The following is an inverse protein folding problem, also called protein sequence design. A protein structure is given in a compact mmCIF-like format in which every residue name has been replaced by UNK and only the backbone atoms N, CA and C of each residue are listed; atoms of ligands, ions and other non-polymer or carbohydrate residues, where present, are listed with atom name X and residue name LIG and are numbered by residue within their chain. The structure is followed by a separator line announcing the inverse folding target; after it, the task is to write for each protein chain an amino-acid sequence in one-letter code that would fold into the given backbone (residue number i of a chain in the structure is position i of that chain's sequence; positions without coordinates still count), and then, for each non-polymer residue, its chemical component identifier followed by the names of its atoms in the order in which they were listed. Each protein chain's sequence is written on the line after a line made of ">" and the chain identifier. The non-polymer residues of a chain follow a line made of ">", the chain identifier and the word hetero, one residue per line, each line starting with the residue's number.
data_IF_138410011199
#
_entry.id   IF_138410011199
#
_cell.length_a   1.000
_cell.length_b   1.000
_cell.length_c   1.000
_cell.angle_alpha   90.00
_cell.angle_beta   90.00
_cell.angle_gamma   90.00
#
_symmetry.space_group_name_H-M   'P 1'
#
loop_
_entity.id
_entity.type
_entity.pdbx_description
1 polymer ?
#
# COMPACT_ATOMS: atom_id res chain seq x y z
N UNK A 1 5.35 16.90 -15.78
CA UNK A 1 5.43 16.72 -14.89
C UNK A 1 4.07 15.95 -13.89
N UNK A 2 2.97 16.69 -14.07
CA UNK A 2 1.88 15.79 -13.07
C UNK A 2 1.69 14.25 -13.19
N UNK A 3 1.99 13.49 -14.47
CA UNK A 3 2.21 12.14 -14.66
C UNK A 3 3.64 11.78 -13.95
N UNK A 4 4.49 12.60 -13.91
CA UNK A 4 5.73 11.87 -13.16
C UNK A 4 5.13 11.66 -11.66
N UNK A 5 4.70 12.61 -11.09
CA UNK A 5 4.26 12.48 -9.73
C UNK A 5 3.25 11.53 -9.48
N UNK A 6 2.21 11.12 -10.57
CA UNK A 6 1.22 10.56 -9.69
C UNK A 6 2.22 8.48 -9.60
N UNK A 7 2.64 8.47 -11.14
CA UNK A 7 3.67 7.60 -11.20
C UNK A 7 4.66 7.48 -10.16
N UNK A 8 5.42 8.19 -9.71
CA UNK A 8 6.22 8.28 -8.47
C UNK A 8 5.36 7.73 -7.20
N UNK A 9 4.18 8.64 -7.20
CA UNK A 9 3.68 8.07 -5.69
C UNK A 9 2.96 6.67 -6.22
N UNK A 10 2.27 6.34 -6.85
CA UNK A 10 1.82 4.67 -7.33
C UNK A 10 3.28 3.51 -6.78
N UNK A 11 4.32 4.35 -7.63
CA UNK A 11 5.41 3.45 -7.54
C UNK A 11 6.04 3.06 -5.73
N UNK A 12 6.29 4.24 -5.50
CA UNK A 12 6.35 4.20 -3.26
C UNK A 12 5.12 3.09 -2.97
N UNK A 13 4.14 3.59 -3.17
CA UNK A 13 2.98 2.69 -2.70
C UNK A 13 3.01 1.44 -2.70
N UNK A 14 3.54 1.04 -3.81
CA UNK A 14 3.43 -0.44 -4.36
C UNK A 14 4.86 -0.98 -3.35
N UNK A 15 6.22 -0.12 -3.72
CA UNK A 15 6.66 -0.85 -2.48
C UNK A 15 6.72 -0.55 -1.53
N UNK A 16 5.62 -0.20 -0.78
CA UNK A 16 5.74 -0.06 0.74
C UNK A 16 4.46 -1.01 1.07
N UNK A 17 3.61 -1.77 -0.05
CA UNK A 17 2.72 -2.49 -0.07
C UNK A 17 3.11 -4.11 -0.32
N UNK A 18 4.46 -4.11 -0.98
CA UNK A 18 5.02 -5.13 -1.14
C UNK A 18 6.15 -5.58 0.55
N UNK A 19 6.65 -4.61 0.54
CA UNK A 19 7.33 -4.49 1.98
C UNK A 19 6.31 -5.27 3.05
N UNK A 20 5.41 -4.59 3.15
CA UNK A 20 4.11 -5.25 4.09
C UNK A 20 4.10 -6.95 3.74
N UNK A 21 3.61 -7.05 2.58
CA UNK A 21 3.29 -8.98 1.95
C UNK A 21 4.73 -9.62 2.43
N UNK A 22 6.04 -8.83 2.28
CA UNK A 22 6.57 -9.53 2.56
C UNK A 22 7.49 -10.13 4.38
N UNK A 23 6.86 -9.04 5.24
CA UNK A 23 6.85 -9.13 6.37
C UNK A 23 5.39 -10.16 6.66
N UNK A 24 4.79 -10.20 5.98
CA UNK A 24 3.65 -11.29 6.53
C UNK A 24 4.01 -12.65 6.00
N UNK A 25 4.10 -12.79 4.68
CA UNK A 25 5.11 -14.22 4.50
C UNK A 25 5.84 -14.74 5.17
N UNK A 26 6.99 -13.82 5.98
CA UNK A 26 8.00 -13.86 6.94
C UNK A 26 7.12 -14.51 8.54
N UNK A 27 6.24 -14.30 8.25
CA UNK A 27 5.48 -14.62 9.83
C UNK A 27 5.17 -16.08 10.21
N UNK A 28 5.10 -16.38 9.25
CA UNK A 28 5.30 -18.40 9.57
C UNK A 28 6.33 -18.59 9.97
N UNK A 29 7.50 -18.55 9.33
CA UNK A 29 8.59 -18.72 10.24
C UNK A 29 9.16 -17.84 11.34
N UNK A 30 8.56 -17.21 11.71
CA UNK A 30 9.10 -15.88 13.01
C UNK A 30 9.10 -16.45 14.01
N UNK A 31 8.37 -17.47 14.64
CA UNK A 31 8.35 -18.22 15.94
C UNK A 31 6.97 -17.63 16.44
N UNK A 32 6.64 -16.56 16.35
CA UNK A 32 5.17 -15.81 16.35
C UNK A 32 4.47 -17.10 17.02
N UNK A 33 3.53 -17.26 17.76
CA UNK A 33 2.46 -17.45 17.83
C UNK A 33 1.16 -17.58 17.21
N UNK A 34 0.12 -18.14 16.79
CA UNK A 34 -0.57 -18.35 15.70
C UNK A 34 -1.69 -16.92 15.67
N UNK A 35 -1.73 -16.53 17.50
CA UNK A 35 -2.56 -15.64 17.62
C UNK A 35 -1.81 -13.70 17.39
N UNK A 36 -0.37 -14.08 17.53
CA UNK A 36 0.33 -12.84 17.50
C UNK A 36 0.46 -12.76 16.02
N UNK A 37 0.70 -13.72 15.38
CA UNK A 37 -0.04 -14.03 13.63
C UNK A 37 -0.32 -13.42 12.98
N UNK A 38 -1.68 -13.79 13.69
CA UNK A 38 -3.06 -12.67 12.66
C UNK A 38 -3.09 -11.21 13.49
N UNK A 39 -2.70 -11.03 14.53
CA UNK A 39 -2.61 -9.90 14.68
C UNK A 39 -1.66 -8.86 14.07
N UNK A 40 -0.59 -9.19 13.38
CA UNK A 40 0.28 -8.51 12.69
C UNK A 40 -0.25 -8.81 11.10
N UNK A 41 -0.84 -9.98 10.39
CA UNK A 41 -0.93 -10.47 9.28
C UNK A 41 -2.51 -8.79 9.28
N UNK A 42 -3.48 -8.71 10.50
CA UNK A 42 -4.62 -8.13 9.97
C UNK A 42 -4.39 -6.70 10.33
N UNK A 43 -2.89 -6.06 11.10
CA UNK A 43 -2.76 -4.72 10.86
C UNK A 43 -2.27 -4.47 10.05
N UNK A 44 -1.14 -5.12 8.80
CA UNK A 44 -0.72 -5.32 7.61
C UNK A 44 -1.54 -4.83 6.70
N UNK A 45 -2.79 -5.79 6.42
CA UNK A 45 -4.21 -5.49 5.78
C UNK A 45 -4.78 -4.77 5.79
N UNK A 46 -5.02 -3.58 6.94
CA UNK A 46 -5.12 -2.72 7.17
C UNK A 46 -4.56 -1.69 6.60
N UNK A 47 -3.19 -1.21 7.04
CA UNK A 47 -1.75 -0.70 5.89
C UNK A 47 -2.01 -0.40 4.81
N UNK A 48 -2.17 -1.97 4.11
CA UNK A 48 -2.58 -1.98 2.41
C UNK A 48 -3.51 -1.11 2.02
N UNK A 49 -4.63 -1.30 2.44
CA UNK A 49 -5.99 -0.77 1.93
C UNK A 49 -5.93 0.57 2.58
N UNK A 50 -5.34 1.65 3.46
CA UNK A 50 -4.75 3.05 3.55
C UNK A 50 -4.12 3.50 2.86
N UNK A 51 -2.78 2.53 2.65
CA UNK A 51 -1.91 2.99 1.39
C UNK A 51 -2.76 3.16 0.20
N UNK A 52 -3.38 2.11 -0.23
CA UNK A 52 -4.06 2.40 -1.45
C UNK A 52 -4.85 2.74 -1.98
N UNK A 53 -5.59 3.49 -0.90
CA UNK A 53 -7.05 4.85 -0.80
C UNK A 53 -6.21 5.96 -0.33
N UNK A 54 -5.37 6.19 -0.17
CA UNK A 54 -4.30 7.35 0.26
C UNK A 54 -3.77 7.61 -0.86
N UNK A 55 -3.09 6.63 -1.78
CA UNK A 55 -2.38 7.43 -2.87
C UNK A 55 -3.28 7.49 -3.59
N UNK A 56 -4.90 7.22 -3.93
CA UNK A 56 -5.53 8.01 -5.28
C UNK A 56 -5.61 9.06 -4.64
N UNK A 57 -6.37 9.20 -3.43
CA UNK A 57 -7.10 10.27 -2.50
C UNK A 57 -5.70 11.63 -2.60
N UNK A 58 -3.96 11.52 -2.83
CA UNK A 58 -3.12 12.43 -2.89
C UNK A 58 -3.05 12.71 -4.33
N UNK A 59 -3.14 11.89 -5.32
CA UNK A 59 -3.29 12.10 -6.69
C UNK A 59 -4.34 12.84 -7.23
N UNK A 60 -5.47 12.98 -6.86
CA UNK A 60 -6.63 13.44 -7.31
C UNK A 60 -6.48 14.53 -6.85
N UNK A 61 -6.02 14.63 -4.91
CA UNK A 61 -5.80 16.40 -4.60
C UNK A 61 -4.83 17.17 -5.26
N UNK A 62 -3.96 16.72 -5.70
CA UNK A 62 -2.90 17.21 -6.23
C UNK A 62 -3.32 17.28 -7.66
N UNK A 63 -3.92 16.95 -8.22
CA UNK A 63 -4.10 16.43 -9.52
C UNK A 63 -5.35 16.20 -10.28
N UNK A 64 -6.54 16.76 -9.57
CA UNK A 64 -7.99 16.67 -10.14
C UNK A 64 -8.39 16.69 -11.53
N UNK A 65 -7.69 16.87 -12.46
CA UNK A 65 -7.29 16.59 -13.89
C UNK A 65 -6.95 15.18 -13.98
N UNK A 66 -6.63 14.37 -13.69
CA UNK A 66 -6.56 13.04 -13.67
C UNK A 66 -7.39 12.16 -13.50
N UNK A 67 -8.39 12.74 -13.09
CA UNK A 67 -9.72 11.40 -13.24
C UNK A 67 -10.06 10.63 -14.87
N UNK A 68 -8.80 10.60 -15.61
CA UNK A 68 -9.06 10.04 -16.69
C UNK A 68 -8.27 8.78 -16.94
N UNK A 69 -7.49 8.59 -16.04
CA UNK A 69 -6.44 7.92 -16.24
C UNK A 69 -6.81 5.94 -15.79
N UNK A 70 -8.13 6.16 -15.48
CA UNK A 70 -8.72 4.88 -16.23
C UNK A 70 -9.65 4.96 -17.57
N UNK A 71 -8.66 4.94 -19.06
CA UNK A 71 -8.76 4.84 -20.00
C UNK A 71 -7.53 4.42 -20.96
#
# INVERSE_FOLDING_TARGET
>A
MKRQFAKNTQARCLAAIELLGAIVGELENSGCDAAGQEKIKRAAGVLIGEIEVGSLSIIYENHPDLDGLGS
#
